data_IF_470816959675
#
_entry.id   IF_470816959675
#
_cell.length_a   1.000
_cell.length_b   1.000
_cell.length_c   1.000
_cell.angle_alpha   90.00
_cell.angle_beta   90.00
_cell.angle_gamma   90.00
#
_symmetry.space_group_name_H-M   'P 1'
#
loop_
_entity.id
_entity.type
_entity.pdbx_description
1 polymer ?
#
# COMPACT_ATOMS: atom_id res chain seq x y z
N UNK A 1 -2.71 -9.63 -13.99
CA UNK A 1 -2.30 -9.74 -15.59
C UNK A 1 -0.65 -10.58 -15.29
N UNK A 2 0.05 -10.52 -14.50
CA UNK A 2 1.08 -11.51 -14.09
C UNK A 2 0.27 -12.73 -14.71
N UNK A 3 -0.54 -13.73 -14.36
CA UNK A 3 -1.28 -14.90 -14.64
C UNK A 3 -1.80 -14.81 -15.80
N UNK A 4 -1.79 -13.94 -16.75
CA UNK A 4 -2.23 -14.14 -18.39
C UNK A 4 -0.35 -14.28 -19.08
N UNK A 5 0.31 -13.37 -18.19
CA UNK A 5 1.76 -13.43 -19.31
C UNK A 5 2.27 -14.74 -18.96
N UNK A 6 2.19 -15.25 -17.84
CA UNK A 6 2.22 -16.41 -17.20
C UNK A 6 2.16 -17.51 -18.27
N UNK A 7 0.76 -17.51 -18.53
CA UNK A 7 0.13 -18.49 -19.52
C UNK A 7 0.76 -18.63 -20.97
N UNK A 8 0.99 -17.64 -21.19
CA UNK A 8 1.73 -17.40 -22.67
C UNK A 8 3.06 -18.01 -22.61
N UNK A 9 4.15 -17.74 -21.62
CA UNK A 9 5.08 -18.24 -21.67
C UNK A 9 5.60 -19.77 -20.47
N UNK A 10 4.50 -20.34 -20.21
CA UNK A 10 4.47 -21.08 -19.27
C UNK A 10 4.93 -22.64 -19.94
N UNK A 11 4.93 -22.82 -21.56
CA UNK A 11 5.06 -23.54 -22.37
C UNK A 11 7.29 -23.85 -22.20
N UNK A 12 7.49 -22.62 -22.35
CA UNK A 12 8.94 -22.45 -22.33
C UNK A 12 9.44 -22.03 -21.09
N UNK A 13 9.10 -21.69 -20.07
CA UNK A 13 9.27 -21.90 -18.74
C UNK A 13 8.53 -22.41 -17.51
N UNK A 14 8.35 -23.66 -17.52
CA UNK A 14 7.63 -24.48 -16.10
C UNK A 14 7.86 -23.64 -14.83
N UNK A 15 8.55 -23.45 -14.77
CA UNK A 15 8.70 -22.65 -13.60
C UNK A 15 7.50 -21.25 -12.67
N UNK A 16 6.74 -20.98 -14.63
CA UNK A 16 5.65 -20.02 -14.29
C UNK A 16 4.62 -20.83 -14.33
N UNK A 17 4.48 -21.74 -13.93
CA UNK A 17 3.08 -22.27 -13.96
C UNK A 17 2.94 -22.10 -12.27
N UNK A 18 3.57 -21.96 -11.44
CA UNK A 18 3.45 -21.33 -9.70
C UNK A 18 2.66 -19.98 -9.76
N UNK A 19 2.63 -19.50 -10.98
CA UNK A 19 1.51 -18.50 -10.86
C UNK A 19 -0.11 -18.72 -11.14
N UNK A 20 -0.16 -20.10 -11.39
CA UNK A 20 -1.94 -20.70 -11.45
C UNK A 20 -2.05 -21.08 -10.12
N UNK A 21 -1.68 -21.07 -8.86
CA UNK A 21 -2.01 -21.16 -7.65
C UNK A 21 -2.44 -20.26 -6.94
N UNK A 22 -3.95 -20.56 -6.77
CA UNK A 22 -4.17 -19.35 -5.69
C UNK A 22 -3.16 -18.63 -4.76
N UNK A 23 -3.10 -19.70 -3.91
CA UNK A 23 -2.57 -19.54 -2.62
C UNK A 23 -0.73 -19.00 -2.85
N UNK A 24 -0.15 -18.78 -4.20
CA UNK A 24 1.48 -18.25 -4.39
C UNK A 24 0.78 -16.83 -4.69
N UNK A 25 -0.33 -16.64 -5.82
CA UNK A 25 -0.77 -15.40 -5.84
C UNK A 25 -1.06 -14.22 -4.46
N UNK A 26 -2.43 -14.93 -3.70
CA UNK A 26 -2.13 -14.46 -2.44
C UNK A 26 -1.26 -14.22 -1.76
N UNK A 27 0.11 -14.72 -1.74
CA UNK A 27 1.49 -14.67 -0.94
C UNK A 27 1.89 -13.93 -1.30
N UNK A 28 2.11 -13.77 -2.47
CA UNK A 28 2.47 -12.86 -3.38
C UNK A 28 1.80 -11.48 -3.56
N UNK A 29 0.65 -11.21 -3.37
CA UNK A 29 -0.08 -10.10 -3.48
C UNK A 29 0.24 -8.84 -1.94
N UNK A 30 0.21 -10.19 -0.98
CA UNK A 30 0.36 -9.66 0.47
C UNK A 30 1.84 -8.65 0.58
N UNK A 31 2.87 -9.89 -0.13
CA UNK A 31 4.36 -9.52 0.13
C UNK A 31 4.39 -7.94 -0.68
N UNK A 32 3.98 -7.97 -2.17
CA UNK A 32 3.94 -6.89 -2.84
C UNK A 32 3.34 -5.49 -2.30
N UNK A 33 2.58 -5.74 -1.90
CA UNK A 33 1.36 -4.78 -1.04
C UNK A 33 2.16 -4.12 0.12
N UNK A 34 2.58 -4.91 0.97
CA UNK A 34 3.59 -4.67 2.55
C UNK A 34 4.74 -3.78 1.47
N UNK A 35 5.75 -4.12 0.43
CA UNK A 35 6.91 -3.92 0.11
C UNK A 35 6.72 -2.31 -0.41
N UNK A 36 5.59 -2.13 -1.03
CA UNK A 36 4.78 -0.62 -1.88
C UNK A 36 4.68 0.37 -0.88
N UNK A 37 4.49 -0.44 0.58
CA UNK A 37 3.34 0.45 1.38
C UNK A 37 4.73 0.91 2.04
N UNK A 38 5.59 0.08 2.43
CA UNK A 38 7.66 0.59 3.15
C UNK A 38 7.91 1.34 2.31
N UNK A 39 8.43 0.96 1.35
CA UNK A 39 9.14 2.01 0.40
C UNK A 39 8.44 3.33 0.05
N UNK A 40 7.28 2.85 -0.69
CA UNK A 40 6.46 4.45 -0.85
C UNK A 40 5.68 5.58 0.47
N UNK A 41 5.77 4.45 1.53
CA UNK A 41 5.07 5.28 2.22
C UNK A 41 5.22 7.06 2.44
N UNK A 42 6.86 7.14 3.04
CA UNK A 42 7.14 8.15 3.38
C UNK A 42 6.97 9.01 1.99
N UNK A 43 7.05 9.06 0.86
CA UNK A 43 6.81 9.72 -0.05
C UNK A 43 5.93 10.22 0.06
N UNK A 44 4.53 8.99 0.61
CA UNK A 44 3.24 9.71 -0.07
C UNK A 44 3.01 10.49 1.07
N UNK A 45 3.06 10.24 2.37
CA UNK A 45 2.79 10.84 3.71
C UNK A 45 3.53 12.09 3.65
N UNK A 46 4.67 12.41 3.15
CA UNK A 46 5.19 13.66 2.80
C UNK A 46 4.34 14.59 1.48
N UNK A 47 3.94 13.63 0.27
CA UNK A 47 3.18 14.31 0.00
C UNK A 47 1.83 14.92 0.27
N UNK A 48 1.27 13.68 1.09
CA UNK A 48 -0.32 14.21 1.90
C UNK A 48 0.15 15.66 2.73
N UNK A 49 0.97 15.67 3.32
CA UNK A 49 1.40 16.43 4.84
C UNK A 49 1.34 18.01 3.94
N UNK A 50 2.19 17.78 2.47
CA UNK A 50 2.13 19.75 1.71
C UNK A 50 0.43 20.15 1.09
N UNK A 51 -0.51 18.28 1.11
CA UNK A 51 -1.74 18.65 0.14
C UNK A 51 -2.58 19.44 1.58
N UNK A 52 -2.47 18.28 3.35
CA UNK A 52 -3.20 19.14 4.11
C UNK A 52 -2.17 19.62 5.29
N UNK A 53 -1.85 20.85 5.10
CA UNK A 53 -0.65 21.50 5.87
C UNK A 53 -1.35 21.32 7.45
N UNK A 54 -2.72 21.80 7.66
CA UNK A 54 -3.66 21.66 9.00
C UNK A 54 -3.76 20.52 9.58
N UNK A 55 -3.09 19.44 9.08
CA UNK A 55 -3.30 17.89 9.23
C UNK A 55 -4.89 17.68 9.53
N UNK A 56 -4.66 16.70 10.68
CA UNK A 56 -6.09 15.99 11.60
C UNK A 56 -6.38 17.22 12.86
N UNK A 57 -7.84 17.24 12.49
CA UNK A 57 -8.37 18.35 13.52
C UNK A 57 -8.29 17.44 14.93
N UNK A 58 -7.96 18.17 15.70
CA UNK A 58 -7.82 17.94 17.01
C UNK A 58 -9.10 18.67 17.71
N UNK A 59 -9.26 17.37 18.59
CA UNK A 59 -10.57 17.43 19.83
C UNK A 59 -10.15 18.19 20.81
N UNK A 60 -10.24 19.37 21.23
CA UNK A 60 -10.01 20.36 22.64
C UNK A 60 -10.33 19.36 23.54
N UNK A 61 -11.71 18.65 23.91
CA UNK A 61 -11.56 17.82 24.88
C UNK A 61 -10.67 16.40 25.38
N UNK A 62 -9.47 16.44 24.90
CA UNK A 62 -8.88 15.44 24.65
C UNK A 62 -7.19 16.13 26.41
N UNK A 63 -6.78 14.88 26.55
CA UNK A 63 -5.59 15.24 27.17
C UNK A 63 -4.51 16.02 26.72
N UNK A 64 -3.60 16.62 27.03
CA UNK A 64 -2.90 17.33 26.64
C UNK A 64 -2.21 17.21 25.64
N UNK A 65 -1.66 16.16 26.08
CA UNK A 65 -0.34 15.40 26.06
C UNK A 65 -0.31 14.61 24.16
N UNK A 66 -2.12 14.32 23.98
CA UNK A 66 -2.59 13.82 22.61
C UNK A 66 -2.64 14.95 22.15
N UNK A 67 -2.90 16.20 22.30
CA UNK A 67 -3.00 17.95 21.39
C UNK A 67 -1.86 17.99 20.57
N UNK A 68 -0.61 18.02 22.14
CA UNK A 68 0.92 18.48 21.23
C UNK A 68 1.65 16.65 20.82
N UNK A 69 1.18 15.82 20.66
CA UNK A 69 1.99 14.76 19.74
C UNK A 69 1.24 14.52 18.60
N UNK A 70 -0.53 15.02 17.94
CA UNK A 70 -0.82 15.04 17.00
C UNK A 70 -0.74 15.78 16.23
N UNK A 71 -0.01 16.81 16.60
CA UNK A 71 0.06 18.02 16.03
C UNK A 71 0.95 17.69 14.39
N UNK A 72 0.22 18.44 13.49
CA UNK A 72 0.72 17.97 11.95
C UNK A 72 0.88 16.54 11.59
N UNK A 73 -0.29 15.51 12.18
CA UNK A 73 0.12 14.63 11.44
C UNK A 73 -1.34 14.10 10.32
N UNK A 74 -0.36 14.09 8.64
CA UNK A 74 -1.65 14.45 7.59
C UNK A 74 -2.66 13.25 7.96
N UNK A 75 -3.95 13.57 7.47
CA UNK A 75 -4.85 12.37 6.91
C UNK A 75 -4.89 12.39 5.88
N UNK A 76 -5.99 10.81 5.90
CA UNK A 76 -5.91 10.49 4.22
C UNK A 76 -5.21 9.20 3.99
N UNK A 77 -4.35 8.39 4.99
CA UNK A 77 -3.54 7.52 5.23
C UNK A 77 -3.81 6.06 4.02
N UNK A 78 -5.61 6.31 3.78
CA UNK A 78 -6.12 5.31 3.37
C UNK A 78 -5.47 5.49 1.57
N UNK A 79 -5.14 6.34 1.55
CA UNK A 79 -4.76 6.80 0.25
C UNK A 79 -3.68 5.46 -0.28
N UNK A 80 -2.65 5.52 0.74
CA UNK A 80 -1.18 4.75 0.75
C UNK A 80 -1.61 2.86 0.63
N UNK A 81 -2.88 3.20 1.46
CA UNK A 81 -4.04 1.40 0.99
C UNK A 81 -4.22 1.02 0.16
N UNK A 82 -5.44 1.75 -0.60
CA UNK A 82 -5.45 1.99 -1.79
C UNK A 82 -4.88 1.48 -2.88
N UNK A 83 -4.06 2.51 -2.54
CA UNK A 83 -2.50 2.39 -3.78
C UNK A 83 -1.90 1.04 -4.15
N UNK A 84 -1.76 0.44 -2.61
CA UNK A 84 -1.08 -1.01 -2.57
C UNK A 84 -1.64 -1.91 -3.01
N UNK A 85 -2.87 -1.96 -2.41
CA UNK A 85 -3.63 -2.78 -2.73
C UNK A 85 -4.01 -2.82 -4.77
N UNK A 86 -4.18 -1.98 -5.30
CA UNK A 86 -4.35 -1.65 -6.79
C UNK A 86 -3.00 -2.56 -7.48
N UNK A 87 -1.73 -1.96 -6.88
CA UNK A 87 -0.57 -2.78 -7.53
C UNK A 87 -0.49 -3.69 -7.42
N UNK A 88 -1.28 -4.32 -6.46
CA UNK A 88 -0.98 -5.92 -5.91
C UNK A 88 -2.14 -6.49 -6.81
N UNK A 89 -2.92 -6.18 -7.18
CA UNK A 89 -3.81 -6.60 -8.15
C UNK A 89 -3.81 -7.51 -9.78
N UNK A 90 -2.41 -6.36 -10.41
CA UNK A 90 -2.24 -6.46 -11.06
C UNK A 90 -1.38 -8.17 -11.11
N UNK A 91 -0.83 -8.39 -9.75
CA UNK A 91 -0.44 -10.15 -10.35
C UNK A 91 -1.32 -11.04 -10.81
#
# INVERSE_FOLDING_TARGET
>A
MFKILADEYVNIFTVLNLFNYITIRTGAAILTSLFFSLIFGELIIKSLSNIQPSGQPIRNDGPENHVLNKVGTPTMGGVLIIMSILISLIL
#
